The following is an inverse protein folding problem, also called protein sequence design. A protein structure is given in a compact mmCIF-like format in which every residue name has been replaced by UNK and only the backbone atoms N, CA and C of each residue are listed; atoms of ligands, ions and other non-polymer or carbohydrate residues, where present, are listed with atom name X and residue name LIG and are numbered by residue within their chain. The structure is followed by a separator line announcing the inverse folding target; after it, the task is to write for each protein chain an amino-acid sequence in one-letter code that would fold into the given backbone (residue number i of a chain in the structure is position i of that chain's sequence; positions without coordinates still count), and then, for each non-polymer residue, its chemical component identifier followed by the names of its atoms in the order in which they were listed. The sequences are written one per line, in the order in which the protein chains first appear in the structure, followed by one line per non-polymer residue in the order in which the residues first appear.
data_IF_818704841569
#
_entry.id   IF_818704841569
#
_cell.length_a   1.000
_cell.length_b   1.000
_cell.length_c   1.000
_cell.angle_alpha   90.00
_cell.angle_beta   90.00
_cell.angle_gamma   90.00
#
_symmetry.space_group_name_H-M   'P 1'
#
loop_
_entity.id
_entity.type
_entity.pdbx_description
1 polymer ?
#
# COMPACT_ATOMS: atom_id res chain seq x y z
N UNK A 1 -5.80 -32.96 9.16
CA UNK A 1 -4.27 -33.33 9.54
C UNK A 1 -3.73 -32.32 10.65
N UNK A 2 -3.05 -33.05 11.40
CA UNK A 2 -2.82 -32.62 12.77
C UNK A 2 -1.57 -32.07 13.12
N UNK A 3 -1.36 -30.67 14.23
CA UNK A 3 -0.10 -30.44 14.13
C UNK A 3 0.38 -31.38 15.45
N UNK A 4 2.25 -31.44 15.56
CA UNK A 4 2.60 -32.79 16.32
C UNK A 4 2.05 -32.21 17.90
N UNK A 5 1.51 -31.03 18.11
CA UNK A 5 1.25 -30.52 19.22
C UNK A 5 -0.27 -30.70 19.46
N UNK A 6 -1.07 -31.25 18.32
CA UNK A 6 -2.36 -31.93 18.57
C UNK A 6 -3.52 -30.93 17.86
N UNK A 7 -2.91 -29.52 17.86
CA UNK A 7 -4.54 -28.81 17.01
C UNK A 7 -4.24 -28.91 15.28
N UNK A 8 -5.20 -29.15 14.64
CA UNK A 8 -5.58 -29.65 13.35
C UNK A 8 -5.21 -28.44 12.87
N UNK A 9 -4.51 -28.73 11.96
CA UNK A 9 -4.02 -27.47 10.80
C UNK A 9 -4.73 -26.97 9.50
N UNK A 10 -5.30 -28.58 9.60
CA UNK A 10 -6.86 -28.23 8.10
C UNK A 10 -8.04 -29.24 8.50
N UNK A 11 -8.72 -28.47 8.43
CA UNK A 11 -10.17 -29.00 8.59
C UNK A 11 -11.14 -28.85 7.38
N UNK A 12 -11.80 -29.95 7.34
CA UNK A 12 -12.80 -30.32 5.58
C UNK A 12 -13.84 -30.85 6.51
N UNK A 13 -14.76 -30.20 6.86
CA UNK A 13 -16.02 -30.96 7.56
C UNK A 13 -17.08 -30.27 8.11
N UNK A 14 -18.04 -30.38 8.68
CA UNK A 14 -19.60 -29.85 8.84
C UNK A 14 -19.25 -29.00 10.10
N UNK A 15 -19.38 -27.77 9.97
CA UNK A 15 -19.27 -26.80 11.44
C UNK A 15 -20.48 -27.16 11.98
N UNK A 16 -20.41 -26.30 13.62
CA UNK A 16 -21.36 -26.54 14.49
C UNK A 16 -23.17 -26.51 13.62
N UNK A 17 -23.52 -25.95 12.54
CA UNK A 17 -24.71 -25.52 12.07
C UNK A 17 -25.12 -26.59 11.01
N UNK A 18 -24.20 -27.91 10.54
CA UNK A 18 -23.85 -28.42 9.87
C UNK A 18 -23.23 -28.19 8.27
N UNK A 19 -23.18 -27.41 8.30
CA UNK A 19 -22.80 -26.19 7.15
C UNK A 19 -21.38 -26.79 6.75
N UNK A 20 -21.01 -27.34 5.74
CA UNK A 20 -19.85 -27.37 5.14
C UNK A 20 -18.98 -26.41 5.24
N UNK A 21 -17.26 -26.68 5.71
CA UNK A 21 -16.25 -25.97 6.08
C UNK A 21 -15.01 -25.91 5.71
N UNK A 22 -14.14 -25.02 5.36
CA UNK A 22 -12.52 -25.46 5.30
C UNK A 22 -12.11 -24.47 6.61
N UNK A 23 -11.46 -25.11 7.32
CA UNK A 23 -10.35 -24.18 7.94
C UNK A 23 -9.11 -24.71 7.73
N UNK A 24 -8.04 -23.47 7.22
CA UNK A 24 -6.79 -23.67 7.51
C UNK A 24 -5.98 -22.97 8.80
N UNK A 25 -5.50 -23.77 9.70
CA UNK A 25 -4.97 -22.74 10.88
C UNK A 25 -3.20 -22.74 11.23
N UNK A 26 -2.64 -21.95 11.80
CA UNK A 26 -1.51 -21.55 12.33
C UNK A 26 -0.93 -22.79 13.62
N UNK A 27 0.13 -23.09 13.34
CA UNK A 27 0.71 -23.65 14.78
C UNK A 27 0.39 -23.02 15.99
N UNK A 28 -0.25 -23.68 17.10
CA UNK A 28 -1.23 -22.65 18.04
C UNK A 28 -2.68 -22.46 17.83
N UNK A 29 -3.50 -22.65 17.06
CA UNK A 29 -4.46 -23.04 16.54
C UNK A 29 -5.52 -21.47 16.02
N UNK A 30 -4.45 -20.51 15.78
CA UNK A 30 -5.27 -19.50 14.93
C UNK A 30 -5.39 -19.22 13.57
N UNK A 31 -7.01 -18.93 13.13
CA UNK A 31 -7.22 -19.41 11.86
C UNK A 31 -6.75 -18.24 11.06
N UNK A 32 -5.91 -18.91 9.96
CA UNK A 32 -5.35 -18.33 8.42
C UNK A 32 -6.08 -18.04 7.45
N UNK A 33 -7.07 -18.67 7.39
CA UNK A 33 -8.04 -18.91 6.44
C UNK A 33 -9.18 -20.10 6.75
N UNK A 34 -10.57 -19.23 6.75
CA UNK A 34 -11.64 -20.34 7.18
C UNK A 34 -12.97 -19.22 6.13
N UNK A 35 -13.46 -20.87 5.67
CA UNK A 35 -15.13 -20.12 5.10
C UNK A 35 -15.83 -20.79 6.63
N UNK A 36 -16.94 -19.53 6.37
CA UNK A 36 -18.22 -19.19 6.73
C UNK A 36 -19.73 -18.98 6.42
N UNK A 37 -20.72 -19.13 7.02
CA UNK A 37 -21.58 -19.18 6.44
C UNK A 37 -22.58 -17.84 7.31
N UNK A 38 -22.92 -16.53 6.31
CA UNK A 38 -23.36 -15.76 7.52
C UNK A 38 -24.74 -16.46 7.96
N UNK A 39 -25.40 -14.91 8.83
CA UNK A 39 -26.37 -15.22 9.40
C UNK A 39 -27.97 -15.37 8.50
N UNK A 40 -28.26 -15.32 7.17
CA UNK A 40 -28.59 -15.40 6.33
C UNK A 40 -28.15 -16.36 5.32
N UNK A 41 -27.39 -17.44 5.71
CA UNK A 41 -27.10 -18.50 4.97
C UNK A 41 -26.27 -18.57 3.33
N UNK A 42 -25.58 -17.46 3.39
CA UNK A 42 -25.06 -17.60 2.36
C UNK A 42 -23.03 -17.80 2.53
N UNK A 43 -22.41 -18.59 1.96
CA UNK A 43 -21.46 -18.90 1.93
C UNK A 43 -20.15 -18.04 1.90
N UNK A 44 -19.22 -17.81 2.49
CA UNK A 44 -18.37 -16.48 2.38
C UNK A 44 -16.86 -17.71 2.90
N UNK A 45 -16.11 -16.67 2.59
CA UNK A 45 -14.50 -17.32 3.44
C UNK A 45 -13.71 -15.55 3.85
N UNK A 46 -12.79 -15.81 4.27
CA UNK A 46 -11.93 -14.56 5.36
C UNK A 46 -10.42 -15.53 5.42
N UNK A 47 -9.84 -14.71 5.38
CA UNK A 47 -8.09 -14.73 5.21
C UNK A 47 -7.97 -13.59 6.44
N UNK A 48 -6.67 -14.14 7.69
CA UNK A 48 -6.84 -13.33 9.21
C UNK A 48 -5.13 -13.28 9.25
N UNK A 49 -5.20 -12.30 10.09
CA UNK A 49 -3.61 -12.06 10.51
C UNK A 49 -3.38 -12.90 11.76
N UNK A 50 -2.27 -12.71 12.22
CA UNK A 50 -1.84 -13.30 13.25
C UNK A 50 -2.61 -12.97 14.84
N UNK A 51 -2.86 -11.70 14.56
CA UNK A 51 -3.46 -10.76 15.57
C UNK A 51 -5.18 -11.75 15.86
N UNK A 52 -5.83 -11.86 14.22
CA UNK A 52 -7.21 -12.30 14.73
C UNK A 52 -7.36 -11.46 13.57
N UNK A 53 -7.04 -10.45 13.27
CA UNK A 53 -7.77 -9.60 12.52
C UNK A 53 -8.08 -10.14 10.93
N UNK A 54 -9.19 -9.76 10.11
CA UNK A 54 -9.84 -10.06 8.88
C UNK A 54 -9.26 -9.08 8.04
N UNK A 55 -8.42 -9.84 7.06
CA UNK A 55 -7.39 -8.76 6.17
C UNK A 55 -7.85 -8.60 4.91
N UNK A 56 -8.74 -10.22 4.37
CA UNK A 56 -9.64 -10.46 3.29
C UNK A 56 -10.68 -10.98 3.57
N UNK A 57 -11.11 -10.86 3.07
CA UNK A 57 -12.55 -11.75 2.51
C UNK A 57 -14.07 -11.75 1.78
N UNK A 58 -14.63 -12.43 1.31
CA UNK A 58 -16.13 -12.38 0.66
C UNK A 58 -16.87 -11.51 1.12
N UNK A 59 -18.23 -10.33 0.28
CA UNK A 59 -18.77 -9.99 0.69
C UNK A 59 -20.21 -10.68 0.21
N UNK A 60 -20.97 -11.72 0.78
CA UNK A 60 -21.60 -12.36 0.63
C UNK A 60 -22.81 -11.68 1.44
N UNK A 61 -23.00 -10.35 1.72
CA UNK A 61 -23.98 -9.88 1.91
C UNK A 61 -24.32 -8.74 0.62
N UNK A 62 -23.05 -8.45 -0.11
CA UNK A 62 -23.70 -7.50 -1.24
C UNK A 62 -23.10 -8.28 -2.15
N UNK A 63 -23.33 -9.56 -2.34
CA UNK A 63 -23.43 -10.55 -3.62
C UNK A 63 -22.18 -10.55 -3.90
N UNK A 64 -20.86 -10.23 -3.87
CA UNK A 64 -19.47 -9.79 -4.25
C UNK A 64 -18.54 -10.49 -3.45
N UNK A 65 -17.22 -10.94 -4.50
CA UNK A 65 -16.80 -11.84 -4.39
C UNK A 65 -15.29 -10.92 -2.90
N UNK A 66 -15.60 -9.62 -2.74
CA UNK A 66 -14.10 -9.05 -1.97
C UNK A 66 -14.98 -8.09 -1.10
N UNK A 67 -15.01 -8.20 -0.13
CA UNK A 67 -15.55 -6.97 1.16
C UNK A 67 -14.38 -6.58 1.21
N UNK A 68 -13.11 -6.61 1.48
CA UNK A 68 -12.28 -6.11 2.05
C UNK A 68 -10.94 -5.93 1.40
N UNK A 69 -9.83 -5.92 1.06
CA UNK A 69 -9.87 -4.33 1.21
C UNK A 69 -10.90 -3.16 0.80
N UNK A 70 -11.10 -2.32 1.33
CA UNK A 70 -12.04 -0.57 0.60
C UNK A 70 -10.96 -0.12 0.03
N UNK A 71 -10.54 -1.04 -1.57
CA UNK A 71 -9.46 -0.31 -2.76
C UNK A 71 -10.46 1.48 -2.46
N UNK A 72 -8.80 2.45 -2.33
CA UNK A 72 -9.55 3.71 -2.38
C UNK A 72 -9.20 3.83 -4.08
N UNK A 73 -10.37 4.49 -4.55
CA UNK A 73 -10.18 4.87 -6.15
C UNK A 73 -10.15 6.15 -6.06
N UNK A 74 -8.36 6.53 -6.13
CA UNK A 74 -7.74 8.03 -6.07
C UNK A 74 -9.03 8.44 -7.46
N UNK A 75 -9.76 10.27 -6.69
CA UNK A 75 -9.90 11.02 -7.89
C UNK A 75 -8.34 11.88 -8.46
N UNK A 76 -8.75 12.44 -9.43
CA UNK A 76 -7.62 13.09 -9.62
C UNK A 76 -8.12 15.05 -10.41
N UNK A 77 -7.76 15.93 -10.04
CA UNK A 77 -7.89 16.81 -10.56
C UNK A 77 -7.30 17.13 -12.00
N UNK A 78 -8.45 17.63 -12.61
CA UNK A 78 -8.00 17.84 -13.94
C UNK A 78 -7.94 19.13 -14.38
N UNK A 79 -8.10 20.15 -14.01
CA UNK A 79 -7.71 21.77 -14.22
C UNK A 79 -6.65 21.92 -12.83
N UNK A 80 -5.39 22.91 -13.94
CA UNK A 80 -4.78 23.16 -12.87
C UNK A 80 -5.17 24.07 -11.54
N UNK A 81 -6.14 24.98 -11.83
CA UNK A 81 -7.18 25.97 -11.03
C UNK A 81 -7.15 25.30 -9.96
N UNK A 82 -7.68 23.85 -9.93
CA UNK A 82 -7.75 23.07 -8.59
C UNK A 82 -7.15 22.97 -7.61
N UNK A 83 -5.54 22.78 -7.89
CA UNK A 83 -4.52 22.79 -7.00
C UNK A 83 -4.45 23.52 -6.43
N UNK A 84 -3.98 23.69 -5.12
CA UNK A 84 -2.93 24.36 -4.32
C UNK A 84 -1.99 25.42 -4.89
N UNK A 85 -1.87 26.76 -4.75
CA UNK A 85 -0.89 27.46 -5.32
C UNK A 85 0.44 27.83 -4.49
N UNK A 86 1.34 27.95 -4.70
CA UNK A 86 2.72 28.17 -3.70
C UNK A 86 3.25 29.72 -4.33
N UNK A 87 3.78 30.50 -4.31
CA UNK A 87 3.92 31.86 -4.72
C UNK A 87 5.19 32.25 -3.98
N UNK A 88 6.03 31.50 -3.13
CA UNK A 88 6.76 31.75 -2.02
C UNK A 88 8.13 31.34 -3.20
N UNK A 89 9.11 31.73 -2.74
CA UNK A 89 10.62 31.97 -2.96
C UNK A 89 11.10 30.53 -2.43
N UNK A 90 10.33 30.67 -1.26
CA UNK A 90 11.14 29.78 -0.19
C UNK A 90 10.29 27.69 -0.57
N UNK A 91 10.49 27.22 0.32
CA UNK A 91 9.88 25.65 0.12
C UNK A 91 8.47 26.09 1.55
N UNK A 92 7.57 25.58 0.79
CA UNK A 92 6.34 25.77 1.86
C UNK A 92 5.85 24.52 1.82
N UNK A 93 4.92 23.94 2.64
CA UNK A 93 4.22 22.21 2.53
C UNK A 93 3.08 22.64 2.54
N UNK A 94 3.03 21.43 1.18
CA UNK A 94 1.70 21.68 0.38
C UNK A 94 0.88 20.77 1.23
N UNK A 95 1.64 19.17 0.89
CA UNK A 95 1.06 18.11 1.94
C UNK A 95 2.07 17.53 3.13
N UNK A 96 1.01 16.86 3.85
CA UNK A 96 1.78 16.02 5.15
C UNK A 96 0.97 14.72 5.55
N UNK A 97 1.96 13.84 5.36
CA UNK A 97 0.93 12.51 5.63
C UNK A 97 1.68 11.89 7.10
N UNK A 98 0.89 11.23 8.11
CA UNK A 98 1.53 10.08 9.14
C UNK A 98 1.13 9.33 9.29
N UNK A 99 1.69 8.36 9.29
CA UNK A 99 1.48 6.63 9.22
C UNK A 99 2.23 6.28 9.86
N UNK A 100 2.01 4.65 10.24
CA UNK A 100 2.93 3.70 11.12
C UNK A 100 3.79 3.00 9.88
N UNK A 101 5.01 2.63 9.80
CA UNK A 101 5.65 2.25 9.06
C UNK A 101 5.17 0.62 9.21
N UNK A 102 4.95 0.32 7.78
CA UNK A 102 4.39 -1.10 7.56
C UNK A 102 5.26 -1.83 6.60
N UNK A 103 5.65 -1.48 5.68
CA UNK A 103 7.16 -1.37 4.73
C UNK A 103 8.03 -0.41 4.38
N UNK A 104 9.44 -1.06 3.88
CA UNK A 104 10.44 -0.39 3.30
C UNK A 104 10.25 1.11 2.88
N UNK A 105 9.98 0.83 1.40
CA UNK A 105 9.66 1.92 0.68
C UNK A 105 8.34 2.52 0.79
N UNK A 106 8.44 3.89 0.16
CA UNK A 106 7.25 4.61 0.22
C UNK A 106 6.90 5.10 -1.71
N UNK A 107 6.17 5.06 -2.46
CA UNK A 107 6.31 5.78 -3.74
C UNK A 107 5.00 7.10 -3.63
N UNK A 108 5.48 8.56 -4.18
CA UNK A 108 4.38 9.33 -3.79
C UNK A 108 3.98 9.69 -5.67
N UNK A 109 2.76 9.15 -5.76
CA UNK A 109 2.17 10.15 -6.77
C UNK A 109 2.20 11.85 -6.69
N UNK A 110 2.47 12.64 -7.78
CA UNK A 110 2.49 13.47 -7.27
C UNK A 110 1.65 14.67 -9.13
N UNK A 111 0.79 15.93 -8.77
CA UNK A 111 0.50 16.53 -10.10
C UNK A 111 1.04 17.54 -9.42
N UNK A 112 2.02 18.13 -10.68
CA UNK A 112 2.23 19.69 -10.27
C UNK A 112 1.93 20.27 -11.77
N UNK A 113 2.31 21.42 -11.87
CA UNK A 113 2.53 22.46 -13.02
C UNK A 113 2.97 23.80 -12.76
N UNK A 114 3.69 24.84 -13.29
CA UNK A 114 4.02 26.05 -13.30
C UNK A 114 3.27 26.77 -14.42
N UNK A 115 2.91 27.60 -13.78
CA UNK A 115 2.30 29.14 -14.63
C UNK A 115 3.03 29.50 -15.82
N UNK A 116 2.80 30.19 -17.15
CA UNK A 116 3.61 30.76 -18.07
C UNK A 116 4.59 31.54 -17.14
N UNK A 117 5.68 31.01 -18.18
CA UNK A 117 6.93 31.56 -17.58
C UNK A 117 7.51 32.00 -16.08
N UNK A 118 7.11 30.82 -15.38
CA UNK A 118 7.11 30.74 -14.01
C UNK A 118 8.18 29.05 -14.11
N UNK A 119 9.08 29.23 -12.83
CA UNK A 119 9.57 27.76 -12.59
C UNK A 119 9.71 27.82 -11.27
N UNK A 120 9.77 26.18 -10.81
CA UNK A 120 9.45 25.77 -9.28
C UNK A 120 9.81 24.74 -9.10
N UNK A 121 10.42 24.49 -7.89
CA UNK A 121 10.77 22.87 -7.78
C UNK A 121 9.62 22.19 -6.52
N UNK A 122 9.86 20.73 -7.07
CA UNK A 122 9.08 20.00 -5.46
C UNK A 122 10.59 19.47 -5.23
N UNK A 123 10.03 18.88 -3.20
CA UNK A 123 10.74 18.39 -2.83
C UNK A 123 10.00 17.23 -1.69
N UNK A 124 10.63 16.32 -1.71
CA UNK A 124 9.84 15.27 -0.39
C UNK A 124 10.99 15.37 0.72
N UNK A 125 10.53 15.20 1.67
CA UNK A 125 11.13 15.54 2.73
C UNK A 125 10.28 14.13 4.06
N UNK A 126 11.33 13.23 4.58
CA UNK A 126 11.41 12.27 5.19
C UNK A 126 11.38 12.34 6.37
N UNK A 127 10.67 12.36 7.90
CA UNK A 127 11.06 12.22 9.10
C UNK A 127 10.41 11.06 9.71
N UNK A 128 12.10 10.82 10.01
CA UNK A 128 11.55 9.27 11.06
C UNK A 128 11.15 9.72 12.26
N UNK A 129 10.90 8.56 13.09
CA UNK A 129 9.99 8.45 14.71
C UNK A 129 11.09 9.09 15.40
N UNK A 130 12.26 9.39 15.00
CA UNK A 130 12.77 10.08 16.38
C UNK A 130 12.90 11.68 15.64
N UNK A 131 12.20 12.04 14.66
CA UNK A 131 12.56 13.51 14.10
C UNK A 131 13.73 13.75 13.66
N UNK A 132 14.49 12.97 12.61
CA UNK A 132 15.28 13.03 12.03
C UNK A 132 14.63 13.27 10.90
N UNK A 133 15.05 14.49 9.73
CA UNK A 133 14.53 14.60 8.60
C UNK A 133 15.29 14.79 7.96
N UNK A 134 15.13 13.97 6.61
CA UNK A 134 15.85 13.78 4.98
C UNK A 134 15.08 14.06 3.93
N UNK A 135 15.77 15.09 3.04
CA UNK A 135 15.27 15.24 1.78
C UNK A 135 15.89 14.01 0.91
N UNK A 136 14.73 13.32 0.52
CA UNK A 136 14.78 12.26 -0.29
C UNK A 136 14.93 12.30 -1.76
N UNK A 137 14.09 13.59 -2.16
CA UNK A 137 13.98 13.93 -3.92
C UNK A 137 14.28 15.67 -3.79
N UNK A 138 14.50 15.78 -5.43
CA UNK A 138 13.75 17.43 -5.59
C UNK A 138 13.74 17.47 -7.16
N UNK A 139 12.68 18.31 -7.19
CA UNK A 139 12.48 18.22 -9.25
C UNK A 139 12.34 19.60 -9.26
N UNK A 140 12.67 19.73 -10.70
CA UNK A 140 11.83 20.73 -11.37
C UNK A 140 10.12 20.93 -11.94
N UNK A 141 9.81 21.71 -12.20
CA UNK A 141 8.17 21.54 -12.60
C UNK A 141 8.35 22.91 -13.03
N UNK A 142 7.52 22.17 -14.30
CA UNK A 142 7.44 23.02 -15.93
C UNK A 142 5.99 23.02 -15.88
N UNK A 143 5.62 23.78 -17.36
CA UNK A 143 4.15 24.51 -17.92
C UNK A 143 3.28 23.29 -17.69
N UNK A 144 3.88 22.57 -17.85
CA UNK A 144 2.77 21.25 -18.17
C UNK A 144 2.21 20.28 -17.22
N UNK A 145 1.06 20.54 -16.53
CA UNK A 145 0.23 19.56 -15.89
C UNK A 145 0.39 18.20 -16.09
N UNK A 146 1.44 17.69 -15.35
CA UNK A 146 1.70 16.70 -15.46
C UNK A 146 2.17 16.08 -13.44
N UNK A 147 1.43 14.40 -13.86
CA UNK A 147 0.96 13.15 -12.87
C UNK A 147 2.72 12.80 -13.07
N UNK A 148 3.22 12.56 -11.53
CA UNK A 148 4.35 12.16 -11.74
C UNK A 148 4.70 10.74 -10.32
N UNK A 149 5.03 9.75 -10.75
CA UNK A 149 5.62 8.56 -9.70
C UNK A 149 7.06 9.38 -9.18
N UNK A 150 7.38 9.04 -8.20
CA UNK A 150 8.20 9.41 -7.31
C UNK A 150 8.96 8.73 -6.36
N UNK A 151 9.71 8.20 -6.42
CA UNK A 151 10.59 7.15 -5.73
C UNK A 151 10.77 5.58 -6.37
N UNK A 152 10.96 4.81 -5.95
CA UNK A 152 10.81 4.03 -4.53
C UNK A 152 11.77 4.73 -3.31
N UNK A 153 10.95 5.67 -2.51
CA UNK A 153 11.96 5.88 -1.30
C UNK A 153 12.22 5.30 -0.35
N UNK A 154 13.53 5.01 0.25
CA UNK A 154 13.42 4.30 2.02
C UNK A 154 12.90 5.07 2.82
N UNK A 155 12.14 4.05 3.37
CA UNK A 155 11.60 4.80 5.28
C UNK A 155 12.76 3.82 6.37
N UNK A 156 12.73 5.07 7.02
CA UNK A 156 13.79 4.76 8.09
C UNK A 156 13.02 4.26 8.63
N UNK A 157 13.73 3.14 9.96
CA UNK A 157 13.71 2.57 11.45
C UNK A 157 13.06 1.08 10.86
N UNK A 158 12.51 0.36 11.63
CA UNK A 158 11.71 -1.26 11.44
C UNK A 158 10.19 -0.99 11.11
N UNK A 159 9.52 -1.92 10.77
CA UNK A 159 7.74 -1.71 10.86
C UNK A 159 7.58 -1.92 11.89
N UNK A 160 6.77 -0.98 12.16
CA UNK A 160 5.64 -0.95 13.46
C UNK A 160 5.97 -0.01 14.44
N UNK A 161 7.87 0.20 14.38
CA UNK A 161 8.71 1.03 15.39
C UNK A 161 7.98 2.27 15.31
N UNK A 162 7.10 2.94 15.09
CA UNK A 162 6.35 4.41 15.25
C UNK A 162 5.67 4.77 13.76
N UNK A 163 5.75 5.83 14.62
CA UNK A 163 4.87 7.34 13.18
C UNK A 163 5.96 7.53 12.35
N UNK A 164 6.19 7.69 11.26
CA UNK A 164 6.72 8.16 10.25
C UNK A 164 5.64 9.62 9.87
N UNK A 165 6.69 10.80 9.03
CA UNK A 165 6.24 11.75 8.70
C UNK A 165 6.91 11.93 7.08
N UNK A 166 6.00 12.46 6.05
CA UNK A 166 5.91 12.28 4.45
C UNK A 166 6.09 13.72 4.28
N UNK A 167 6.33 14.73 3.76
CA UNK A 167 6.34 16.48 3.68
C UNK A 167 6.57 16.28 2.28
N UNK A 168 5.95 16.91 1.45
CA UNK A 168 5.69 17.20 0.17
C UNK A 168 6.00 18.85 -0.19
N UNK A 169 6.85 19.36 -0.46
CA UNK A 169 7.03 20.79 -0.62
C UNK A 169 7.50 21.53 -1.80
N UNK A 170 6.56 22.80 -2.19
CA UNK A 170 7.03 23.36 -3.17
C UNK A 170 7.66 24.41 -3.19
N UNK A 171 8.01 25.13 -4.09
CA UNK A 171 8.56 26.30 -3.93
C UNK A 171 8.58 26.94 -5.33
N UNK A 172 8.56 28.70 -5.88
CA UNK A 172 8.65 29.10 -6.95
C UNK A 172 10.29 29.64 -7.25
N UNK A 173 11.34 29.27 -8.43
CA UNK A 173 12.44 29.49 -8.63
C UNK A 173 12.26 30.70 -9.08
N UNK A 174 11.76 30.77 -10.17
CA UNK A 174 11.64 32.08 -11.37
C UNK A 174 10.17 32.56 -11.46
N UNK A 175 10.29 33.62 -12.16
CA UNK A 175 8.67 34.56 -12.65
C UNK A 175 8.37 34.60 -11.65
N UNK A 176 6.61 35.36 -12.08
CA UNK A 176 6.11 36.35 -11.28
C UNK A 176 4.85 35.22 -11.24
N UNK A 177 4.26 34.03 -11.75
CA UNK A 177 3.36 33.37 -11.65
C UNK A 177 3.16 32.47 -9.85
N UNK A 178 2.63 31.42 -10.50
CA UNK A 178 1.99 30.33 -9.66
C UNK A 178 2.76 28.76 -9.75
N UNK A 179 3.01 28.04 -8.41
CA UNK A 179 3.41 26.50 -9.16
C UNK A 179 2.10 26.29 -8.38
N UNK A 180 1.17 25.45 -9.26
CA UNK A 180 -0.08 24.94 -8.76
C UNK A 180 0.48 23.49 -8.57
N UNK A 181 -0.05 22.82 -7.36
CA UNK A 181 0.96 21.25 -7.26
C UNK A 181 -0.05 20.62 -5.74
N UNK A 182 0.04 19.04 -6.10
CA UNK A 182 -0.46 18.30 -4.86
C UNK A 182 0.07 17.07 -4.54
N UNK A 183 0.45 16.37 -3.62
CA UNK A 183 0.07 14.89 -3.88
C UNK A 183 -1.07 13.71 -4.18
N UNK A 184 -1.43 13.43 -5.03
CA UNK A 184 -2.52 12.04 -5.25
C UNK A 184 -2.58 11.25 -4.21
N UNK A 185 -1.75 10.82 -4.25
CA UNK A 185 -0.73 9.18 -2.66
C UNK A 185 0.23 8.52 -3.05
N UNK A 186 0.07 8.31 -1.34
CA UNK A 186 0.91 8.04 -0.86
C UNK A 186 0.91 6.11 -0.75
N UNK A 187 1.88 5.44 -1.49
CA UNK A 187 1.78 3.95 -1.01
C UNK A 187 3.21 3.38 -0.96
N UNK A 188 3.18 2.17 0.53
CA UNK A 188 3.80 1.71 0.97
C UNK A 188 4.08 0.31 0.18
N UNK A 189 5.45 0.00 0.17
CA UNK A 189 5.74 -1.16 -0.74
C UNK A 189 7.20 -2.04 -0.25
N UNK A 190 6.48 -3.39 -0.37
CA UNK A 190 7.90 -4.11 0.08
C UNK A 190 9.07 -3.99 -0.93
N UNK A 191 10.43 -3.94 -0.24
CA UNK A 191 11.41 -3.60 -1.03
C UNK A 191 11.69 -4.50 -2.41
N UNK A 192 11.98 -3.93 -3.48
CA UNK A 192 11.97 -4.60 -5.10
C UNK A 192 13.61 -5.83 -4.39
N UNK A 193 14.28 -5.88 -3.73
CA UNK A 193 15.23 -6.68 -3.78
C UNK A 193 14.86 -8.00 -2.43
N UNK A 194 13.88 -7.89 -2.03
CA UNK A 194 13.44 -9.09 -1.20
C UNK A 194 12.28 -10.05 -1.65
N UNK A 195 12.04 -10.18 -3.03
CA UNK A 195 11.44 -11.29 -3.82
C UNK A 195 12.48 -12.11 -3.78
N UNK A 196 12.01 -12.92 -3.25
CA UNK A 196 13.02 -13.91 -3.78
C UNK A 196 12.78 -14.47 -5.27
N UNK A 197 14.04 -14.11 -6.12
CA UNK A 197 13.93 -14.86 -7.30
C UNK A 197 13.18 -16.22 -7.37
N UNK A 198 11.91 -16.65 -7.61
CA UNK A 198 11.63 -17.37 -7.61
C UNK A 198 12.08 -18.09 -9.12
N UNK A 199 13.44 -18.55 -9.17
CA UNK A 199 14.05 -19.54 -10.31
C UNK A 199 12.92 -20.17 -10.70
N UNK A 200 11.99 -19.73 -11.89
CA UNK A 200 11.09 -20.96 -12.57
C UNK A 200 11.62 -21.34 -13.58
N UNK A 201 13.35 -21.27 -13.61
CA UNK A 201 13.45 -22.14 -14.65
C UNK A 201 14.16 -23.60 -13.96
N UNK A 202 13.34 -24.30 -14.26
CA UNK A 202 13.48 -26.02 -14.20
C UNK A 202 12.33 -26.84 -14.32
N UNK A 203 11.79 -27.17 -15.62
CA UNK A 203 10.69 -28.31 -15.42
C UNK A 203 11.94 -29.47 -15.07
N UNK A 204 11.24 -30.33 -13.98
CA UNK A 204 11.89 -31.76 -13.98
C UNK A 204 11.70 -32.35 -15.10
N UNK A 205 11.79 -32.88 -15.92
CA UNK A 205 11.44 -33.86 -17.13
C UNK A 205 12.11 -35.09 -16.35
N UNK A 206 10.96 -35.63 -15.38
CA UNK A 206 10.79 -36.75 -15.05
C UNK A 206 10.24 -38.01 -16.18
N UNK A 207 11.31 -38.59 -17.01
CA UNK A 207 10.64 -39.62 -18.13
C UNK A 207 10.50 -40.92 -17.54
N UNK A 208 9.18 -41.21 -17.39
CA UNK A 208 8.55 -42.62 -16.61
C UNK A 208 9.08 -43.81 -17.59
N UNK A 209 10.17 -44.40 -16.29
CA UNK A 209 10.84 -45.74 -17.06
C UNK A 209 9.43 -47.10 -17.38
N UNK A 210 9.29 -47.07 -18.51
CA UNK A 210 8.27 -48.53 -18.59
C UNK A 210 9.30 -50.27 -18.07
N UNK A 211 8.62 -50.93 -17.25
CA UNK A 211 9.05 -52.12 -16.80
C UNK A 211 7.57 -52.45 -18.08
#
# INVERSE_FOLDING_TARGET
MLDPDDPELVYFGPAPDGRQMIRFRRQGGGDILATYTTTDGRPGWALSANSGDVVVADDPAAGNALARPWIPVPTTPVRPQDLPAVTAAGFETVVEARFAKTHAVIELSTLDTAESETAGEGRVVITDPAGHAEVVDIWAVGEQLANRRRGPFPVPGRPYEGTVSVTVLWRRTTGRGQIRSTALGLIQRESPSDQPERDLSTPSSTTPGRR
#
